data_IF_658220863731
#
_entry.id   IF_658220863731
#
_cell.length_a   1.000
_cell.length_b   1.000
_cell.length_c   1.000
_cell.angle_alpha   90.00
_cell.angle_beta   90.00
_cell.angle_gamma   90.00
#
_symmetry.space_group_name_H-M   'P 1'
#
loop_
_entity.id
_entity.type
_entity.pdbx_description
1 polymer ?
#
# COMPACT_ATOMS: atom_id res chain seq x y z
N UNK A 1 18.40 2.29 32.25
CA UNK A 1 17.79 1.38 31.99
C UNK A 1 17.12 1.22 31.07
N UNK A 2 17.80 0.01 30.27
CA UNK A 2 17.48 -0.76 29.01
C UNK A 2 15.77 -1.01 28.76
N UNK A 3 15.00 -0.42 28.38
CA UNK A 3 13.59 -0.60 27.78
C UNK A 3 13.58 -1.53 26.99
N UNK A 4 13.10 -2.77 27.10
CA UNK A 4 12.82 -4.14 26.31
C UNK A 4 11.58 -3.74 25.98
N UNK A 5 11.60 -4.14 24.40
CA UNK A 5 9.56 -3.80 24.26
C UNK A 5 10.25 -5.05 23.40
N UNK A 6 8.68 -6.05 24.17
CA UNK A 6 8.02 -7.00 23.44
C UNK A 6 7.13 -6.77 22.50
N UNK A 7 6.79 -7.30 21.14
CA UNK A 7 5.45 -7.51 20.45
C UNK A 7 5.30 -9.10 21.27
N UNK A 8 3.63 -8.62 21.26
CA UNK A 8 2.79 -9.84 21.96
C UNK A 8 2.18 -10.10 20.65
N UNK A 9 2.62 -11.68 20.20
CA UNK A 9 2.00 -12.05 18.59
C UNK A 9 0.69 -13.11 18.94
N UNK A 10 -0.48 -13.45 19.12
CA UNK A 10 -1.00 -14.86 19.34
C UNK A 10 -1.50 -15.52 17.90
N UNK A 11 -1.07 -16.74 17.57
CA UNK A 11 -0.94 -17.48 16.52
C UNK A 11 -2.08 -18.64 17.15
N UNK A 12 -3.16 -18.78 16.47
CA UNK A 12 -4.04 -19.66 16.94
C UNK A 12 -4.35 -20.57 18.21
N UNK A 13 -4.06 -18.93 19.37
CA UNK A 13 -4.24 -19.71 20.77
C UNK A 13 -2.73 -19.66 21.75
N UNK A 14 -1.88 -19.62 20.45
CA UNK A 14 -0.28 -19.77 21.18
C UNK A 14 0.08 -18.47 20.63
N UNK A 15 -0.03 -17.69 22.57
CA UNK A 15 0.94 -16.56 22.85
C UNK A 15 2.57 -16.80 22.42
N UNK A 16 3.48 -15.89 21.76
CA UNK A 16 4.36 -15.84 21.55
C UNK A 16 4.88 -14.49 21.41
N UNK A 17 6.12 -13.80 22.18
CA UNK A 17 6.96 -12.63 22.31
C UNK A 17 8.52 -12.77 21.33
N UNK A 18 8.11 -11.60 20.52
CA UNK A 18 9.53 -11.07 19.90
C UNK A 18 9.85 -9.89 20.19
N UNK A 19 11.49 -10.35 20.90
CA UNK A 19 12.03 -9.08 21.29
C UNK A 19 11.80 -7.86 19.89
N UNK A 20 11.65 -6.74 20.26
CA UNK A 20 12.06 -5.31 19.50
C UNK A 20 12.83 -4.29 19.74
N UNK A 21 14.30 -4.55 18.83
CA UNK A 21 15.07 -3.52 18.90
C UNK A 21 14.35 -2.47 18.45
N UNK A 22 14.47 -1.39 19.46
CA UNK A 22 13.66 0.15 19.32
C UNK A 22 14.24 0.78 18.61
N UNK A 23 16.07 0.73 18.01
CA UNK A 23 16.09 1.61 17.09
C UNK A 23 16.32 1.17 15.19
N UNK A 24 16.00 -0.20 15.44
CA UNK A 24 16.19 -1.06 14.34
C UNK A 24 14.53 -1.51 14.05
N UNK A 25 13.60 -1.01 14.75
CA UNK A 25 12.34 -2.08 14.45
C UNK A 25 11.62 -0.57 14.43
N UNK A 26 11.70 0.18 14.89
CA UNK A 26 11.14 1.42 15.52
C UNK A 26 11.58 2.53 14.13
N UNK A 27 10.64 2.98 13.38
CA UNK A 27 11.02 3.59 12.20
C UNK A 27 10.44 4.66 11.61
N UNK A 28 10.95 5.90 11.49
CA UNK A 28 9.80 7.11 10.85
C UNK A 28 8.99 6.61 9.64
N UNK A 29 8.06 6.76 10.07
CA UNK A 29 7.55 6.11 8.72
C UNK A 29 7.39 6.72 6.68
N UNK A 30 7.80 8.08 7.17
CA UNK A 30 8.55 7.97 5.77
C UNK A 30 9.86 7.19 5.73
N UNK A 31 10.48 7.14 6.27
CA UNK A 31 11.95 6.22 6.41
C UNK A 31 11.34 5.16 5.70
N UNK A 32 11.10 4.59 6.36
CA UNK A 32 9.95 2.98 6.33
C UNK A 32 9.64 2.53 5.32
N UNK A 33 8.66 3.67 4.48
CA UNK A 33 8.48 3.88 3.30
C UNK A 33 8.99 3.93 2.01
N UNK A 34 9.91 4.77 2.09
CA UNK A 34 10.96 4.96 1.35
C UNK A 34 11.99 3.80 0.54
N UNK A 35 12.45 3.28 2.34
CA UNK A 35 12.84 1.50 2.48
C UNK A 35 12.15 0.70 1.40
N UNK A 36 10.92 0.63 1.15
CA UNK A 36 9.97 0.06 1.34
C UNK A 36 9.68 -0.24 -0.55
N UNK A 37 9.72 0.91 -0.71
CA UNK A 37 9.52 1.38 -2.37
C UNK A 37 10.40 1.65 -3.18
N UNK A 38 11.92 0.64 -2.33
CA UNK A 38 12.86 0.70 -3.18
C UNK A 38 13.65 -0.82 -3.45
N UNK A 39 13.03 -1.32 -2.46
CA UNK A 39 12.82 -2.69 -1.99
C UNK A 39 12.73 -3.42 -3.26
N UNK A 40 13.49 -3.90 -4.45
CA UNK A 40 13.13 -4.72 -5.72
C UNK A 40 12.42 -6.09 -5.06
N UNK A 41 12.31 -7.13 -3.96
CA UNK A 41 12.03 -7.96 -3.32
C UNK A 41 10.78 -7.76 -3.00
N UNK A 42 10.14 -6.79 -2.82
CA UNK A 42 8.70 -6.83 -2.48
C UNK A 42 7.63 -6.32 -4.15
N UNK A 43 6.90 -7.30 -4.40
CA UNK A 43 6.07 -7.14 -5.39
C UNK A 43 5.47 -5.95 -5.81
N UNK A 44 5.06 -5.48 -7.01
CA UNK A 44 5.32 -4.21 -7.30
C UNK A 44 3.99 -3.70 -7.04
N UNK A 45 2.53 -3.98 -6.43
CA UNK A 45 1.27 -3.86 -5.68
C UNK A 45 1.59 -2.67 -3.93
N UNK A 46 2.58 -3.95 -4.01
CA UNK A 46 3.04 -3.03 -2.18
C UNK A 46 3.65 -1.99 -2.55
N UNK A 47 4.96 -1.77 -3.67
CA UNK A 47 5.56 -0.39 -3.50
C UNK A 47 4.81 0.67 -4.65
N UNK A 48 3.52 0.65 -4.95
CA UNK A 48 2.68 1.10 -5.05
C UNK A 48 2.02 2.05 -4.47
N UNK A 49 1.31 1.13 -3.40
CA UNK A 49 0.97 1.02 -2.09
C UNK A 49 1.11 2.20 -0.94
N UNK A 50 2.76 1.47 -1.02
CA UNK A 50 3.75 2.66 -0.24
C UNK A 50 4.13 3.58 -0.84
N UNK A 51 4.55 3.94 -2.13
CA UNK A 51 4.30 5.21 -2.72
C UNK A 51 3.03 6.04 -2.17
N UNK A 52 1.98 5.77 -2.90
CA UNK A 52 0.80 6.03 -3.10
C UNK A 52 1.01 7.00 -1.37
N UNK A 53 1.15 6.30 -0.12
CA UNK A 53 1.45 6.81 0.75
C UNK A 53 2.07 7.50 1.80
N UNK A 54 3.61 7.53 1.19
CA UNK A 54 4.72 8.19 0.87
C UNK A 54 4.48 9.89 0.57
N UNK A 55 3.48 9.74 -0.39
CA UNK A 55 3.19 11.18 -0.84
C UNK A 55 1.83 11.80 0.19
N UNK A 56 1.03 10.52 0.55
CA UNK A 56 0.11 11.52 1.96
C UNK A 56 0.91 11.88 3.14
N UNK A 57 2.32 11.47 3.39
CA UNK A 57 3.13 12.00 4.76
C UNK A 57 3.68 13.02 4.52
N UNK A 58 3.90 13.72 2.79
CA UNK A 58 4.85 14.07 2.13
C UNK A 58 4.45 15.92 1.94
N UNK A 59 2.85 15.44 2.19
CA UNK A 59 2.25 16.63 1.78
C UNK A 59 1.48 16.31 -0.08
N UNK A 60 0.19 15.84 -0.10
CA UNK A 60 -0.32 15.20 -1.55
C UNK A 60 -0.03 16.67 -2.40
N UNK A 61 -0.55 17.63 -2.10
CA UNK A 61 -0.30 18.80 -2.97
C UNK A 61 1.05 18.61 -3.82
N UNK A 62 2.24 18.39 -3.46
CA UNK A 62 3.66 18.34 -3.41
C UNK A 62 3.60 17.36 -4.86
N UNK A 63 2.80 15.75 -5.00
CA UNK A 63 3.17 15.21 -5.99
C UNK A 63 1.16 15.02 -6.69
N UNK A 64 0.54 15.65 -7.27
CA UNK A 64 -0.77 15.45 -7.25
C UNK A 64 -1.17 14.92 -8.30
N UNK A 65 -0.44 14.89 -9.13
CA UNK A 65 -0.56 14.09 -10.84
C UNK A 65 0.02 12.83 -10.11
N UNK A 66 1.14 12.57 -9.52
CA UNK A 66 1.50 11.30 -9.10
C UNK A 66 0.48 10.27 -8.64
N UNK A 67 -0.21 10.92 -7.35
CA UNK A 67 -1.16 10.76 -6.38
C UNK A 67 -1.42 10.33 -6.79
N UNK A 68 -2.78 10.97 -7.69
CA UNK A 68 -3.88 10.75 -8.74
C UNK A 68 -3.38 9.48 -9.41
N UNK A 69 -2.32 9.35 -10.12
CA UNK A 69 -2.20 8.07 -11.52
C UNK A 69 -2.36 6.89 -10.17
N UNK A 70 -1.39 6.81 -9.00
CA UNK A 70 -1.03 6.01 -8.78
C UNK A 70 -2.64 5.45 -7.80
N UNK A 71 -3.21 6.94 -7.44
CA UNK A 71 -4.86 5.90 -6.66
C UNK A 71 -5.36 5.34 -8.11
N UNK A 72 -5.62 5.92 -9.56
CA UNK A 72 -6.28 5.76 -10.51
C UNK A 72 -5.94 4.07 -10.20
N UNK A 73 -4.95 3.93 -10.70
CA UNK A 73 -4.49 2.31 -10.82
C UNK A 73 -4.59 1.11 -9.51
N UNK A 74 -4.82 1.77 -8.20
CA UNK A 74 -5.00 1.09 -7.14
C UNK A 74 -6.84 0.94 -7.22
N UNK A 75 -8.03 1.68 -7.65
CA UNK A 75 -8.76 1.02 -7.84
C UNK A 75 -9.08 0.55 -9.24
N UNK A 76 -8.31 0.11 -9.96
CA UNK A 76 -8.18 -0.61 -10.87
C UNK A 76 -9.14 0.31 -11.94
N UNK A 77 -8.72 1.38 -12.45
CA UNK A 77 -9.62 2.54 -13.55
C UNK A 77 -8.40 2.25 -14.91
N UNK A 78 -9.06 1.91 -15.76
CA UNK A 78 -8.64 1.67 -17.57
C UNK A 78 -8.25 3.28 -17.91
N UNK A 79 -8.48 4.56 -17.13
CA UNK A 79 -8.20 5.91 -17.18
C UNK A 79 -7.85 6.04 -15.99
N UNK A 80 -6.69 7.27 -15.93
CA UNK A 80 -6.64 8.00 -14.22
C UNK A 80 -7.67 9.07 -14.48
N UNK A 81 -8.51 8.92 -13.66
CA UNK A 81 -9.47 10.18 -13.14
C UNK A 81 -8.95 11.23 -11.51
N UNK A 82 -8.97 11.80 -11.65
CA UNK A 82 -9.36 12.59 -10.62
C UNK A 82 -10.05 12.00 -9.32
N UNK A 83 -10.01 12.84 -8.30
CA UNK A 83 -10.75 12.63 -6.99
C UNK A 83 -12.40 12.47 -7.49
N UNK A 84 -12.91 13.70 -8.23
CA UNK A 84 -14.24 13.96 -8.78
C UNK A 84 -14.40 12.98 -9.78
N UNK A 85 -13.53 12.15 -10.32
CA UNK A 85 -14.41 11.20 -11.82
C UNK A 85 -14.27 12.11 -12.82
N UNK A 86 -13.66 12.81 -12.88
CA UNK A 86 -13.61 13.87 -14.35
C UNK A 86 -11.78 13.41 -14.59
N UNK A 87 -11.67 12.34 -15.97
CA UNK A 87 -10.69 12.21 -16.74
C UNK A 87 -8.89 12.81 -16.31
N UNK A 88 -8.22 12.65 -16.10
CA UNK A 88 -7.15 13.53 -16.32
C UNK A 88 -6.43 13.23 -17.87
N UNK A 89 -6.02 14.78 -17.77
CA UNK A 89 -5.08 14.91 -19.38
C UNK A 89 -4.06 14.49 -19.59
N UNK A 90 -3.48 13.88 -20.84
CA UNK A 90 -2.17 13.19 -20.53
C UNK A 90 -0.90 13.82 -20.01
N UNK A 91 -0.87 15.31 -20.61
CA UNK A 91 -0.18 15.60 -20.00
C UNK A 91 0.41 15.54 -18.46
N UNK A 92 -0.57 15.36 -17.89
CA UNK A 92 -0.80 14.98 -16.85
C UNK A 92 -0.46 14.02 -16.30
N UNK A 93 -0.83 12.98 -16.86
CA UNK A 93 -0.88 11.77 -16.58
C UNK A 93 0.95 11.27 -17.13
N UNK A 94 1.72 11.84 -17.36
CA UNK A 94 3.11 11.94 -18.01
C UNK A 94 4.12 12.59 -16.70
N UNK A 95 3.26 13.86 -16.76
CA UNK A 95 3.78 14.39 -15.53
C UNK A 95 4.22 13.02 -14.08
N UNK A 96 2.84 12.74 -13.75
CA UNK A 96 3.02 11.84 -12.66
C UNK A 96 3.02 10.49 -12.93
N UNK A 97 3.65 10.00 -14.01
CA UNK A 97 4.39 9.20 -14.60
C UNK A 97 5.95 9.14 -13.97
N UNK A 98 6.20 10.15 -14.48
CA UNK A 98 7.62 10.61 -14.33
C UNK A 98 8.24 10.56 -12.97
N UNK A 99 7.35 11.39 -12.07
CA UNK A 99 7.57 11.33 -10.59
C UNK A 99 7.69 10.09 -10.14
N UNK A 100 7.12 9.33 -11.01
CA UNK A 100 6.60 7.53 -9.88
C UNK A 100 7.82 6.93 -10.33
N UNK A 101 8.11 7.15 -11.68
CA UNK A 101 9.31 6.89 -12.19
C UNK A 101 10.89 6.81 -11.53
N UNK A 102 10.96 8.23 -10.86
CA UNK A 102 12.16 8.07 -9.42
C UNK A 102 12.13 7.32 -8.14
N UNK A 103 10.69 6.37 -8.11
CA UNK A 103 10.75 5.22 -6.93
C UNK A 103 10.96 4.09 -7.82
N UNK A 104 10.13 3.78 -8.90
CA UNK A 104 9.76 2.48 -9.36
C UNK A 104 9.65 2.66 -11.21
N UNK A 105 11.34 2.56 -11.56
CA UNK A 105 11.83 2.69 -12.67
C UNK A 105 11.04 2.24 -13.97
N UNK A 106 10.51 0.70 -13.69
CA UNK A 106 10.03 0.30 -14.52
C UNK A 106 8.74 0.75 -14.63
N UNK A 107 7.86 1.57 -14.45
CA UNK A 107 6.59 1.87 -14.10
C UNK A 107 5.73 2.05 -15.05
N UNK A 108 4.95 1.56 -15.80
CA UNK A 108 3.95 1.64 -16.85
C UNK A 108 2.42 1.53 -16.63
N UNK A 109 1.52 1.99 -16.22
CA UNK A 109 0.24 2.59 -16.06
C UNK A 109 -0.38 1.26 -16.89
N UNK A 110 -0.18 1.30 -18.34
CA UNK A 110 -1.30 0.09 -19.55
C UNK A 110 -0.86 -0.91 -19.28
N UNK A 111 0.31 -1.18 -18.74
CA UNK A 111 0.78 -2.86 -18.55
C UNK A 111 0.59 -2.65 -17.33
N UNK A 112 0.36 -2.45 -16.27
CA UNK A 112 0.22 -3.00 -15.14
C UNK A 112 -1.40 -2.89 -14.69
N UNK A 113 -2.02 -1.98 -15.40
CA UNK A 113 -3.50 -1.82 -15.24
C UNK A 113 -3.88 -3.20 -15.63
N UNK A 114 -3.56 -3.77 -17.24
CA UNK A 114 -3.69 -4.86 -17.40
C UNK A 114 -3.80 -5.97 -17.29
N UNK A 115 -1.87 -6.54 -17.02
CA UNK A 115 -1.46 -7.60 -16.19
C UNK A 115 -1.09 -8.18 -14.83
N UNK A 116 -1.50 -6.76 -14.00
CA UNK A 116 -1.24 -6.92 -12.37
C UNK A 116 -2.65 -6.26 -12.13
N UNK A 117 -3.54 -5.33 -12.08
CA UNK A 117 -4.69 -5.02 -11.69
C UNK A 117 -5.94 -5.69 -11.80
N UNK A 118 -5.90 -6.90 -12.34
CA UNK A 118 -6.95 -7.85 -12.45
C UNK A 118 -7.01 -8.91 -11.61
N UNK A 119 -8.88 -9.15 -11.02
CA UNK A 119 -9.48 -10.23 -10.21
C UNK A 119 -8.32 -11.25 -10.18
N UNK A 120 -7.74 -12.07 -10.97
CA UNK A 120 -6.75 -13.83 -11.45
C UNK A 120 -5.32 -13.04 -10.73
N UNK A 121 -4.91 -12.00 -10.81
CA UNK A 121 -3.22 -11.71 -10.70
C UNK A 121 -3.60 -11.45 -9.56
N UNK A 122 -4.20 -10.39 -8.72
CA UNK A 122 -4.16 -10.06 -7.71
C UNK A 122 -4.92 -11.08 -6.31
N UNK A 123 -5.50 -12.29 -6.86
CA UNK A 123 -6.18 -13.43 -6.13
C UNK A 123 -4.22 -14.37 -5.96
N UNK A 124 -4.00 -14.40 -7.33
CA UNK A 124 -2.65 -14.91 -7.09
C UNK A 124 -2.06 -14.85 -6.22
N UNK A 125 -1.24 -13.19 -6.02
CA UNK A 125 -0.77 -12.90 -5.30
C UNK A 125 -0.83 -12.82 -3.77
N UNK A 126 -2.35 -12.56 -3.98
CA UNK A 126 -2.92 -12.88 -2.30
C UNK A 126 -2.44 -14.20 -1.51
N UNK A 127 -3.04 -15.11 -2.02
CA UNK A 127 -2.82 -16.65 -2.04
C UNK A 127 -1.30 -17.07 -1.82
N UNK A 128 -0.24 -15.89 -2.37
CA UNK A 128 0.98 -16.48 -2.68
C UNK A 128 1.98 -15.80 -1.02
N UNK A 129 1.15 -14.56 -0.88
CA UNK A 129 1.61 -13.30 -0.01
C UNK A 129 1.44 -14.63 1.28
N UNK A 130 2.88 -14.37 2.11
CA UNK A 130 3.09 -14.95 3.37
C UNK A 130 3.25 -14.37 4.61
N UNK A 131 3.74 -13.10 4.39
CA UNK A 131 3.58 -11.73 5.15
C UNK A 131 2.06 -11.01 5.24
N UNK A 132 0.87 -11.17 6.60
CA UNK A 132 -0.04 -11.07 6.60
C UNK A 132 -0.29 -9.36 6.15
N UNK A 133 0.50 -8.22 6.93
CA UNK A 133 0.55 -6.98 6.53
C UNK A 133 0.20 -6.85 4.99
N UNK A 134 1.28 -7.31 4.23
CA UNK A 134 1.42 -7.30 2.88
C UNK A 134 0.22 -7.91 2.23
N UNK A 135 -0.22 -8.95 2.82
CA UNK A 135 -1.58 -9.39 2.45
C UNK A 135 -2.90 -8.67 2.34
N UNK A 136 -2.79 -8.08 3.84
CA UNK A 136 -4.35 -6.80 3.77
C UNK A 136 -4.22 -5.84 2.45
N UNK A 137 -2.47 -5.40 2.33
CA UNK A 137 -3.14 -4.38 0.54
C UNK A 137 -3.29 -5.21 -0.20
N UNK A 138 -2.78 -6.19 -0.14
CA UNK A 138 -3.35 -7.41 -1.70
C UNK A 138 -4.65 -7.57 -1.79
N UNK A 139 -5.41 -7.48 -0.84
CA UNK A 139 -7.03 -7.71 -0.50
C UNK A 139 -7.35 -6.63 -0.49
N UNK A 140 -7.09 -5.41 -0.04
CA UNK A 140 -7.32 -4.18 -0.65
C UNK A 140 -7.53 -3.95 -2.03
N UNK A 141 -6.85 -3.70 -2.52
CA UNK A 141 -6.36 -3.96 -4.38
C UNK A 141 -7.22 -4.85 -4.85
N UNK A 142 -7.44 -6.13 -4.33
CA UNK A 142 -8.34 -7.20 -4.98
C UNK A 142 -9.61 -6.96 -5.12
N UNK A 143 -10.35 -6.45 -3.95
CA UNK A 143 -11.48 -5.47 -3.51
C UNK A 143 -11.98 -4.24 -4.43
N UNK A 144 -11.07 -3.69 -4.78
CA UNK A 144 -11.27 -2.23 -5.48
C UNK A 144 -11.34 -2.88 -6.95
N UNK A 145 -10.54 -3.92 -7.23
CA UNK A 145 -10.83 -4.09 -8.90
C UNK A 145 -12.19 -5.06 -8.93
N UNK A 146 -12.53 -6.26 -7.71
CA UNK A 146 -13.35 -7.03 -7.64
C UNK A 146 -14.30 -6.68 -6.49
N UNK A 147 -15.43 -5.39 -6.50
CA UNK A 147 -15.71 -5.38 -5.39
C UNK A 147 -16.98 -6.15 -5.16
N UNK A 148 -17.36 -7.15 -4.08
CA UNK A 148 -17.59 -8.83 -4.25
C UNK A 148 -19.42 -8.17 -3.63
N UNK A 149 -20.09 -8.61 -4.36
CA UNK A 149 -21.50 -8.52 -3.65
C UNK A 149 -21.82 -8.91 -2.83
N UNK A 150 -21.37 -9.54 -1.96
CA UNK A 150 -21.62 -9.85 -0.82
C UNK A 150 -20.76 -9.59 0.03
N UNK A 151 -19.80 -9.00 -0.03
CA UNK A 151 -19.03 -7.93 1.23
C UNK A 151 -19.37 -6.47 0.89
N UNK A 152 -19.96 -6.14 1.65
CA UNK A 152 -20.17 -4.89 1.85
C UNK A 152 -19.10 -3.54 2.34
N UNK A 153 -19.72 -2.61 2.15
CA UNK A 153 -18.93 -1.69 2.34
C UNK A 153 -18.91 -1.16 3.90
N UNK A 154 -20.13 -1.84 4.39
CA UNK A 154 -20.64 -1.50 5.32
C UNK A 154 -19.93 -2.46 6.63
N UNK A 155 -19.64 -3.88 6.12
CA UNK A 155 -19.05 -5.10 6.67
C UNK A 155 -17.94 -4.82 7.25
N UNK A 156 -17.86 -5.22 8.68
CA UNK A 156 -17.37 -4.86 9.73
C UNK A 156 -15.78 -5.40 9.56
N UNK A 157 -15.56 -6.45 8.07
CA UNK A 157 -13.55 -6.57 8.39
C UNK A 157 -13.70 -5.50 7.37
N UNK A 158 -14.45 -4.63 5.96
CA UNK A 158 -14.27 -4.10 5.46
C UNK A 158 -13.36 -2.55 5.84
N UNK A 159 -14.57 -2.10 6.90
CA UNK A 159 -14.74 -1.15 7.87
C UNK A 159 -13.02 -1.36 8.62
N UNK A 160 -12.63 -2.00 9.48
CA UNK A 160 -11.81 -2.66 9.96
C UNK A 160 -10.25 -2.35 8.65
N UNK A 161 -10.24 -2.95 7.82
CA UNK A 161 -9.61 -2.78 7.07
C UNK A 161 -8.99 -1.02 6.85
N UNK A 162 -10.15 -0.88 6.03
CA UNK A 162 -10.44 0.58 6.01
C UNK A 162 -9.72 1.71 6.58
N UNK A 163 -10.24 1.44 7.62
CA UNK A 163 -9.68 2.44 9.29
C UNK A 163 -8.31 2.08 9.72
N UNK A 164 -8.20 0.68 9.76
CA UNK A 164 -6.79 0.55 10.02
C UNK A 164 -5.70 1.27 9.29
N UNK A 165 -5.68 0.75 8.05
CA UNK A 165 -4.96 1.89 7.00
C UNK A 165 -5.01 3.44 7.43
N UNK A 166 -6.38 4.40 7.69
CA UNK A 166 -6.62 5.83 8.24
C UNK A 166 -5.77 5.79 8.87
N UNK A 167 -5.97 5.39 10.05
CA UNK A 167 -5.21 5.45 11.46
C UNK A 167 -3.74 5.20 11.33
N UNK A 168 -3.46 3.97 10.68
CA UNK A 168 -2.11 4.18 9.86
C UNK A 168 -1.48 5.42 9.48
N UNK A 169 -2.33 6.79 8.70
CA UNK A 169 -1.74 7.84 8.30
C UNK A 169 -1.22 8.76 9.67
N UNK A 170 -1.75 8.44 10.68
CA UNK A 170 -1.64 9.49 11.87
C UNK A 170 -0.67 9.11 12.67
N UNK A 171 0.35 7.84 12.37
CA UNK A 171 1.30 7.92 13.23
C UNK A 171 2.34 8.36 12.31
N UNK A 172 3.77 8.91 13.32
CA UNK A 172 5.16 9.45 13.03
C UNK A 172 6.38 8.45 12.74
N UNK A 173 5.26 7.08 13.48
CA UNK A 173 6.52 6.01 13.36
C UNK A 173 5.47 4.75 13.25
N UNK A 174 6.11 3.80 13.09
CA UNK A 174 5.77 2.51 12.77
C UNK A 174 6.92 1.62 13.56
N UNK A 175 6.27 0.11 14.13
CA UNK A 175 6.94 -1.15 13.94
C UNK A 175 6.96 -1.45 12.27
N UNK A 176 7.93 -1.92 11.93
CA UNK A 176 8.99 -2.54 10.78
C UNK A 176 7.86 -3.82 10.78
N UNK A 177 6.88 -3.56 9.94
CA UNK A 177 5.60 -4.25 9.67
C UNK A 177 6.10 -5.39 7.92
N UNK A 178 6.61 -5.04 7.53
CA UNK A 178 7.43 -6.16 6.33
C UNK A 178 8.71 -6.96 6.98
N UNK A 179 9.35 -6.56 7.88
CA UNK A 179 10.60 -7.78 8.59
C UNK A 179 10.18 -8.48 9.57
N UNK A 180 8.95 -8.32 10.15
CA UNK A 180 8.20 -8.83 11.38
C UNK A 180 7.07 -10.02 11.34
#
# INVERSE_FOLDING_TARGET
MLLILNLLKNNQGILTEKAIDYKQDIKPVVQALAAYIKDDTLGIVHRIAFLRKYYEHNGIENYKEAYDVLSSLIHGRDKCKYINNSEMPQAEIQKGCTEIKKWIQNFDYDELYRDVYNEEKLAELYFAETNDYLKIQLFRALFEVNPSREIKEEDVLVKFINESYHIENDYAYYLDMVKI
#
